data_IF_564038252729
#
_entry.id   IF_564038252729
#
_cell.length_a   1.000
_cell.length_b   1.000
_cell.length_c   1.000
_cell.angle_alpha   90.00
_cell.angle_beta   90.00
_cell.angle_gamma   90.00
#
_symmetry.space_group_name_H-M   'P 1'
#
loop_
_entity.id
_entity.type
_entity.pdbx_description
1 polymer ?
#
# COMPACT_ATOMS: atom_id res chain seq x y z
N UNK A 1 -36.13 -6.75 2.33
CA UNK A 1 -34.93 -6.38 1.65
C UNK A 1 -34.51 -5.03 1.91
N UNK A 2 -35.55 -4.01 1.65
CA UNK A 2 -34.57 -2.29 1.53
C UNK A 2 -33.70 -2.34 2.51
N UNK A 3 -34.59 -2.66 3.95
CA UNK A 3 -33.49 -1.98 4.81
C UNK A 3 -32.12 -2.36 5.34
N UNK A 4 -31.98 -4.28 4.83
CA UNK A 4 -30.73 -4.62 5.00
C UNK A 4 -30.02 -4.14 3.46
N UNK A 5 -30.26 -3.43 2.74
CA UNK A 5 -30.12 -2.54 1.51
C UNK A 5 -29.38 -1.53 2.21
N UNK A 6 -29.98 -0.92 2.41
CA UNK A 6 -29.88 0.75 3.45
C UNK A 6 -28.79 0.64 4.36
N UNK A 7 -28.61 -0.60 4.97
CA UNK A 7 -27.76 -0.60 6.10
C UNK A 7 -26.24 -1.42 5.81
N UNK A 8 -26.31 -1.84 4.32
CA UNK A 8 -25.21 -2.13 3.77
C UNK A 8 -24.04 -1.17 2.53
N UNK A 9 -25.36 -0.10 2.42
CA UNK A 9 -25.13 1.15 1.39
C UNK A 9 -23.72 2.05 2.12
N UNK A 10 -23.41 2.36 2.82
CA UNK A 10 -22.17 3.15 3.46
C UNK A 10 -21.07 1.96 3.12
N UNK A 11 -21.35 1.05 3.58
CA UNK A 11 -20.13 0.06 3.51
C UNK A 11 -19.42 -0.35 1.83
N UNK A 12 -20.49 -0.54 1.06
CA UNK A 12 -20.98 -1.08 0.01
C UNK A 12 -20.04 0.61 -0.77
N UNK A 13 -20.05 1.77 -0.62
CA UNK A 13 -19.41 2.47 -1.20
C UNK A 13 -17.84 3.12 -0.33
N UNK A 14 -18.04 2.56 1.11
CA UNK A 14 -16.65 2.30 1.52
C UNK A 14 -15.57 1.52 0.26
N UNK A 15 -16.14 0.46 0.31
CA UNK A 15 -16.00 -1.09 -0.42
C UNK A 15 -15.05 -0.44 -2.23
N UNK A 16 -16.13 0.39 -2.46
CA UNK A 16 -15.94 0.77 -4.14
C UNK A 16 -14.60 1.86 -4.04
N UNK A 17 -14.43 2.89 -2.82
CA UNK A 17 -13.60 3.71 -2.85
C UNK A 17 -12.24 3.02 -2.48
N UNK A 18 -12.03 2.08 -1.76
CA UNK A 18 -11.22 0.99 -1.33
C UNK A 18 -10.45 0.21 -2.76
N UNK A 19 -11.78 0.14 -3.61
CA UNK A 19 -10.77 -1.47 -4.56
C UNK A 19 -10.54 0.28 -5.51
N UNK A 20 -10.89 1.03 -6.08
CA UNK A 20 -10.37 2.37 -6.55
C UNK A 20 -8.98 2.48 -6.34
N UNK A 21 -8.27 2.38 -4.84
CA UNK A 21 -7.17 2.71 -4.37
C UNK A 21 -5.94 0.97 -5.20
N UNK A 22 -6.71 0.14 -5.70
CA UNK A 22 -6.08 -1.19 -6.36
C UNK A 22 -5.23 -0.27 -7.50
N UNK A 23 -6.14 0.40 -8.09
CA UNK A 23 -5.42 0.90 -9.19
C UNK A 23 -4.08 1.62 -8.79
N UNK A 24 -3.57 2.38 -8.37
CA UNK A 24 -2.18 2.94 -7.85
C UNK A 24 -1.61 1.72 -7.33
N UNK A 25 -1.86 1.18 -6.61
CA UNK A 25 -1.08 -0.18 -5.66
C UNK A 25 -1.02 -1.29 -6.62
N UNK A 26 -1.50 -1.24 -7.84
CA UNK A 26 -1.13 -2.79 -7.58
C UNK A 26 -0.87 -2.71 -9.58
N UNK A 27 -1.64 -1.85 -10.40
CA UNK A 27 -1.36 -1.43 -11.89
C UNK A 27 -0.28 -0.87 -12.25
N UNK A 28 -0.07 0.01 -11.42
CA UNK A 28 1.13 1.15 -11.94
C UNK A 28 2.12 0.78 -12.39
N UNK A 29 2.90 -0.53 -11.84
CA UNK A 29 3.79 -1.28 -12.17
C UNK A 29 3.91 -1.86 -13.59
N UNK A 30 3.12 -2.47 -13.68
CA UNK A 30 2.78 -2.47 -15.70
C UNK A 30 3.13 -1.57 -16.62
N UNK A 31 3.54 -0.26 -16.30
CA UNK A 31 4.00 1.25 -16.85
C UNK A 31 5.45 1.12 -17.16
N UNK A 32 5.79 0.24 -15.84
CA UNK A 32 7.69 0.65 -15.79
C UNK A 32 8.42 0.30 -17.35
N UNK A 33 7.99 -1.06 -18.21
CA UNK A 33 8.51 -1.05 -19.00
C UNK A 33 8.41 -0.44 -20.11
N UNK A 34 7.37 -0.45 -20.54
CA UNK A 34 6.24 0.27 -21.81
C UNK A 34 6.75 1.85 -21.82
N UNK A 35 6.69 2.54 -20.52
CA UNK A 35 7.18 3.84 -20.45
C UNK A 35 8.31 4.13 -20.11
N UNK A 36 9.38 3.64 -19.64
CA UNK A 36 11.10 3.45 -19.99
C UNK A 36 11.59 3.48 -21.21
N UNK A 37 10.74 2.27 -22.33
CA UNK A 37 11.10 2.18 -23.26
C UNK A 37 10.73 3.64 -24.40
N UNK A 38 9.64 3.85 -24.14
CA UNK A 38 8.83 4.89 -25.29
C UNK A 38 9.56 5.93 -24.77
N UNK A 39 10.23 6.50 -23.76
CA UNK A 39 10.96 7.91 -22.98
C UNK A 39 12.04 7.86 -23.73
N UNK A 40 12.94 6.50 -23.48
CA UNK A 40 14.40 6.53 -23.23
C UNK A 40 14.20 6.90 -21.84
N UNK A 41 14.36 6.47 -20.90
CA UNK A 41 14.87 6.73 -19.52
C UNK A 41 15.03 5.57 -18.92
N UNK A 42 15.65 5.20 -17.38
CA UNK A 42 15.95 4.46 -16.71
C UNK A 42 15.04 3.72 -15.64
N UNK A 43 15.14 2.42 -15.58
CA UNK A 43 14.06 2.21 -14.50
C UNK A 43 13.86 2.75 -13.41
N UNK A 44 15.40 3.53 -12.68
CA UNK A 44 15.06 3.86 -11.74
C UNK A 44 14.94 5.28 -11.61
N UNK A 45 14.94 6.16 -12.87
CA UNK A 45 14.22 7.50 -13.04
C UNK A 45 12.41 7.11 -13.17
N UNK A 46 12.19 6.15 -14.01
CA UNK A 46 11.12 5.75 -13.64
C UNK A 46 10.35 5.70 -11.77
N UNK A 47 10.94 4.62 -10.93
CA UNK A 47 10.41 4.40 -10.18
C UNK A 47 10.91 5.30 -9.50
N UNK A 48 11.11 6.60 -9.11
CA UNK A 48 11.37 8.25 -8.63
C UNK A 48 10.39 8.50 -8.57
N UNK A 49 9.14 8.19 -9.27
CA UNK A 49 7.97 8.65 -9.18
C UNK A 49 7.20 7.98 -7.96
N UNK A 50 7.63 7.51 -7.21
CA UNK A 50 6.80 6.21 -6.44
C UNK A 50 7.59 7.33 -5.25
N UNK A 51 8.54 7.48 -5.36
CA UNK A 51 9.48 8.95 -4.48
C UNK A 51 8.52 10.01 -4.01
N UNK A 52 7.89 10.80 -5.23
CA UNK A 52 7.61 11.51 -5.34
C UNK A 52 6.36 11.80 -4.56
N UNK A 53 5.71 10.46 -5.04
CA UNK A 53 4.23 10.52 -4.69
C UNK A 53 4.18 10.12 -3.14
N UNK A 54 5.48 9.57 -2.25
CA UNK A 54 5.24 8.92 -0.91
C UNK A 54 5.61 10.31 0.02
N UNK A 55 6.41 10.80 -1.18
CA UNK A 55 6.74 12.65 0.20
C UNK A 55 5.60 13.76 -0.23
N UNK A 56 4.88 13.55 -1.29
CA UNK A 56 3.64 14.50 -1.69
C UNK A 56 2.61 14.06 -0.90
N UNK A 57 2.13 12.65 -0.74
CA UNK A 57 1.47 12.03 0.27
C UNK A 57 1.76 12.67 2.02
N UNK A 58 2.82 11.77 2.13
CA UNK A 58 3.06 11.96 3.69
C UNK A 58 2.83 13.69 3.67
N UNK A 59 3.53 14.67 3.05
CA UNK A 59 3.09 16.21 3.47
C UNK A 59 1.78 16.67 3.63
N UNK A 60 0.58 15.71 2.32
CA UNK A 60 -0.31 15.90 2.44
C UNK A 60 -1.66 15.65 3.66
N UNK A 61 -1.65 14.38 3.73
CA UNK A 61 -2.30 13.52 5.07
C UNK A 61 -2.72 14.20 6.36
N UNK A 62 -1.85 14.79 6.67
CA UNK A 62 -2.03 15.57 8.21
C UNK A 62 -3.11 16.91 7.99
N UNK A 63 -3.27 17.20 6.81
CA UNK A 63 -4.36 18.32 6.23
C UNK A 63 -5.61 17.72 5.68
N UNK A 64 -5.47 16.74 5.02
CA UNK A 64 -6.49 15.63 4.40
C UNK A 64 -7.40 15.49 5.90
N UNK A 65 -6.55 14.37 6.92
CA UNK A 65 -7.13 14.22 8.39
C UNK A 65 -7.70 15.02 8.76
N UNK A 66 -7.21 16.30 9.21
CA UNK A 66 -8.16 17.23 9.58
C UNK A 66 -9.33 17.80 8.70
N UNK A 67 -9.03 17.77 7.51
CA UNK A 67 -10.68 17.82 7.14
C UNK A 67 -11.41 17.25 6.76
N UNK A 68 -11.05 15.89 6.36
CA UNK A 68 -11.86 14.68 6.60
C UNK A 68 -12.77 14.86 8.34
N UNK A 69 -12.03 15.15 9.53
CA UNK A 69 -12.52 15.44 10.70
C UNK A 69 -13.74 16.47 10.84
N UNK A 70 -13.09 17.47 10.17
CA UNK A 70 -14.55 18.86 10.23
C UNK A 70 -15.19 18.77 9.30
N UNK A 71 -15.29 18.60 7.98
CA UNK A 71 -16.12 18.71 6.76
C UNK A 71 -16.40 17.42 6.20
N UNK A 72 -15.78 16.27 7.03
CA UNK A 72 -16.43 14.88 6.66
C UNK A 72 -15.72 14.32 4.98
N UNK A 73 -15.97 13.46 4.69
CA UNK A 73 -15.02 12.90 3.78
C UNK A 73 -15.64 13.53 1.83
N UNK A 74 -16.87 13.40 2.12
CA UNK A 74 -17.45 13.52 0.67
C UNK A 74 -16.62 14.30 0.05
N UNK A 75 -16.24 15.83 0.31
CA UNK A 75 -15.35 17.13 -0.51
C UNK A 75 -14.18 16.39 -0.71
N UNK A 76 -13.32 15.44 -0.17
CA UNK A 76 -11.94 14.93 0.05
C UNK A 76 -12.57 13.67 -1.26
N UNK A 77 -13.19 13.10 -1.38
CA UNK A 77 -13.36 11.89 -2.20
C UNK A 77 -13.63 12.82 -3.58
N UNK A 78 -14.46 13.84 -3.94
CA UNK A 78 -14.84 14.29 -5.09
C UNK A 78 -13.39 14.89 -5.48
N UNK A 79 -12.32 15.44 -4.89
CA UNK A 79 -11.78 16.45 -5.08
C UNK A 79 -10.11 15.11 -5.79
N UNK A 80 -10.04 13.58 -4.70
CA UNK A 80 -9.29 12.53 -5.14
C UNK A 80 -9.75 12.37 -6.29
N UNK A 81 -11.41 11.95 -6.24
CA UNK A 81 -11.53 11.01 -7.66
C UNK A 81 -10.71 12.69 -8.80
N UNK A 82 -11.73 13.46 -8.71
CA UNK A 82 -11.11 14.29 -10.05
C UNK A 82 -9.93 14.50 -10.46
N UNK A 83 -8.96 15.11 -9.32
CA UNK A 83 -7.34 15.55 -9.50
C UNK A 83 -6.90 13.99 -9.69
N UNK A 84 -6.74 13.09 -9.03
CA UNK A 84 -6.39 11.90 -9.34
C UNK A 84 -6.37 11.15 -10.49
N UNK A 85 -7.90 11.63 -10.94
CA UNK A 85 -8.31 10.70 -12.52
C UNK A 85 -7.78 11.72 -13.55
N UNK A 86 -7.67 12.94 -13.33
CA UNK A 86 -7.21 14.34 -13.95
C UNK A 86 -5.64 13.51 -14.36
N UNK A 87 -4.91 13.56 -13.04
CA UNK A 87 -3.65 13.30 -13.01
C UNK A 87 -2.87 12.35 -13.22
N UNK A 88 -4.13 10.59 -13.80
CA UNK A 88 -3.63 9.58 -14.51
C UNK A 88 -3.81 10.07 -15.75
N UNK A 89 -5.06 10.83 -16.68
CA UNK A 89 -4.91 11.33 -17.80
C UNK A 89 -4.02 12.11 -18.55
N UNK A 90 -3.20 13.16 -17.48
CA UNK A 90 -2.27 13.99 -18.31
C UNK A 90 -0.96 13.13 -17.89
N UNK A 91 -0.72 12.10 -16.67
CA UNK A 91 0.64 10.83 -17.26
C UNK A 91 0.56 10.51 -18.70
N UNK A 92 -0.51 10.28 -19.52
CA UNK A 92 -0.88 9.74 -20.44
C UNK A 92 -0.12 10.73 -21.45
N UNK A 93 -0.06 11.84 -21.64
CA UNK A 93 0.57 12.42 -22.64
C UNK A 93 1.84 13.19 -22.10
N UNK A 94 2.36 12.70 -21.63
CA UNK A 94 4.17 13.06 -20.95
C UNK A 94 4.74 12.49 -22.48
N UNK A 95 5.73 12.88 -22.31
CA UNK A 95 6.36 13.02 -23.27
C UNK A 95 8.29 13.36 -23.39
N UNK A 96 7.88 14.07 -21.69
CA UNK A 96 9.46 13.63 -20.94
C UNK A 96 9.52 13.46 -19.66
N UNK A 97 10.74 12.97 -18.74
CA UNK A 97 10.68 12.61 -17.25
C UNK A 97 10.20 13.58 -16.56
N UNK A 98 10.46 15.07 -16.75
CA UNK A 98 10.23 16.05 -15.95
C UNK A 98 8.58 16.13 -15.39
N UNK A 99 8.02 16.01 -16.62
CA UNK A 99 6.23 15.62 -16.76
C UNK A 99 5.71 14.68 -16.13
N UNK A 100 6.57 13.52 -15.94
CA UNK A 100 6.14 12.37 -15.44
C UNK A 100 6.42 12.79 -13.37
N UNK A 101 7.62 13.20 -13.09
CA UNK A 101 7.76 14.06 -11.79
C UNK A 101 6.79 14.68 -11.16
N UNK A 102 6.35 15.79 -12.47
CA UNK A 102 5.29 16.72 -11.63
C UNK A 102 3.56 16.69 -11.45
N UNK A 103 3.32 15.64 -12.33
CA UNK A 103 2.01 14.74 -12.26
C UNK A 103 2.23 14.12 -11.11
N UNK A 104 3.52 13.27 -10.68
CA UNK A 104 3.35 12.30 -10.14
C UNK A 104 3.53 13.00 -8.50
N UNK A 105 4.54 13.85 -8.27
CA UNK A 105 4.40 14.30 -6.89
C UNK A 105 2.50 15.07 -6.76
N UNK A 106 2.38 15.37 -8.00
CA UNK A 106 0.56 15.93 -7.77
C UNK A 106 -0.40 14.63 -7.37
N UNK A 107 -0.37 13.60 -7.71
CA UNK A 107 -0.89 12.42 -7.88
C UNK A 107 -0.51 12.10 -6.31
N UNK A 108 0.43 12.12 -5.29
CA UNK A 108 0.72 11.91 -4.03
C UNK A 108 0.21 12.92 -3.38
N UNK A 109 -0.83 14.12 -3.51
CA UNK A 109 -1.43 14.96 -2.41
C UNK A 109 -2.56 14.49 -2.11
N UNK A 110 -3.17 13.17 -3.69
CA UNK A 110 -4.76 12.86 -3.41
C UNK A 110 -5.01 11.68 -3.67
N UNK A 111 -3.51 11.31 -3.57
CA UNK A 111 -3.81 9.53 -4.15
C UNK A 111 -4.07 8.52 -3.33
N UNK A 112 -3.56 7.58 -3.09
CA UNK A 112 -4.71 6.47 -2.31
C UNK A 112 -4.43 6.81 -0.70
N UNK A 113 -3.52 6.81 -0.06
CA UNK A 113 -3.48 7.46 1.16
C UNK A 113 -5.24 7.81 1.43
N UNK A 114 -5.54 8.85 0.66
CA UNK A 114 -6.71 9.70 1.10
C UNK A 114 -7.82 9.14 1.14
N UNK A 115 -7.59 7.68 0.15
CA UNK A 115 -8.48 6.85 0.17
C UNK A 115 -9.06 6.40 1.10
N UNK A 116 -7.59 5.23 1.71
CA UNK A 116 -7.74 4.84 2.34
C UNK A 116 -8.39 4.98 4.07
N UNK A 117 -8.00 6.61 4.36
CA UNK A 117 -8.79 7.54 5.07
C UNK A 117 -9.85 7.32 4.90
N UNK A 118 -10.29 8.17 3.94
CA UNK A 118 -11.58 8.18 3.91
C UNK A 118 -12.61 6.88 3.85
N UNK A 119 -12.62 5.97 3.42
CA UNK A 119 -12.77 4.39 3.74
C UNK A 119 -12.95 4.47 5.04
N UNK A 120 -11.93 4.50 5.75
CA UNK A 120 -12.18 3.72 6.89
C UNK A 120 -12.48 4.67 7.98
N UNK A 121 -12.74 5.88 7.95
CA UNK A 121 -13.54 7.09 8.53
C UNK A 121 -15.34 7.07 8.16
N UNK A 122 -15.57 6.44 6.62
CA UNK A 122 -16.71 5.74 6.18
C UNK A 122 -17.68 5.35 7.34
N UNK A 123 -16.42 4.31 7.37
CA UNK A 123 -17.36 2.76 7.92
C UNK A 123 -17.39 3.28 9.45
N UNK A 124 -16.09 4.00 10.02
CA UNK A 124 -16.36 4.50 11.63
C UNK A 124 -17.49 5.35 11.28
N UNK A 125 -18.18 5.80 11.00
CA UNK A 125 -19.16 6.71 10.76
C UNK A 125 -20.78 5.99 10.57
N UNK A 126 -20.33 5.41 9.79
CA UNK A 126 -21.74 4.42 9.94
C UNK A 126 -22.40 3.27 10.56
N UNK A 127 -21.44 3.12 11.42
CA UNK A 127 -21.62 1.40 11.90
C UNK A 127 -20.97 1.64 13.41
N UNK A 128 -21.52 1.40 14.57
CA UNK A 128 -21.59 1.06 16.22
C UNK A 128 -20.22 0.41 16.03
N UNK A 129 -19.66 0.66 16.87
CA UNK A 129 -17.82 0.07 17.40
C UNK A 129 -17.74 -1.81 17.10
N UNK A 130 -18.80 -1.98 17.73
CA UNK A 130 -18.97 -4.01 17.58
C UNK A 130 -18.90 -4.43 16.27
N UNK A 131 -19.90 -3.95 15.18
CA UNK A 131 -19.90 -3.87 13.55
C UNK A 131 -18.99 -3.36 12.98
N UNK A 132 -18.70 -2.19 13.21
CA UNK A 132 -17.13 -1.44 12.89
C UNK A 132 -15.91 -1.68 12.24
N UNK A 133 -15.37 -3.22 13.24
CA UNK A 133 -14.44 -3.82 12.88
C UNK A 133 -14.64 -4.90 11.91
N UNK A 134 -15.61 -5.56 11.94
CA UNK A 134 -15.95 -6.62 11.03
C UNK A 134 -15.98 -5.83 9.57
N UNK A 135 -16.23 -4.87 9.61
CA UNK A 135 -16.76 -4.33 8.39
C UNK A 135 -16.20 -3.66 8.13
N UNK A 136 -14.82 -3.23 8.29
CA UNK A 136 -14.17 -2.59 7.71
C UNK A 136 -12.90 -3.35 7.63
N UNK A 137 -12.54 -4.86 7.90
CA UNK A 137 -11.99 -5.77 7.68
C UNK A 137 -12.69 -6.17 5.97
N UNK A 138 -13.85 -6.18 5.82
CA UNK A 138 -14.62 -6.46 4.25
C UNK A 138 -14.33 -5.47 3.37
N UNK A 139 -14.45 -4.47 3.87
CA UNK A 139 -14.39 -2.98 2.97
C UNK A 139 -13.06 -2.91 2.42
N UNK A 140 -11.67 -3.34 3.35
CA UNK A 140 -10.24 -3.38 2.95
C UNK A 140 -9.54 -4.19 2.16
N UNK A 141 -10.64 -5.78 2.39
CA UNK A 141 -10.65 -6.13 1.32
C UNK A 141 -11.01 -5.73 -0.13
N UNK A 142 -11.51 -5.09 -0.46
CA UNK A 142 -11.65 -4.22 -1.68
C UNK A 142 -10.08 -4.66 -2.46
N UNK A 143 -8.87 -3.39 -2.00
CA UNK A 143 -7.65 -3.58 -2.55
C UNK A 143 -7.51 -4.96 -3.23
N UNK A 144 -7.32 -6.28 -2.48
CA UNK A 144 -7.54 -7.21 -2.87
C UNK A 144 -7.92 -7.43 -4.18
N UNK A 145 -9.19 -7.46 -4.10
CA UNK A 145 -10.42 -7.90 -5.23
C UNK A 145 -10.12 -6.85 -6.06
N UNK A 146 -9.62 -5.24 -6.03
CA UNK A 146 -9.67 -4.68 -7.77
C UNK A 146 -8.46 -4.66 -7.34
N UNK A 147 -7.53 -5.12 -6.95
CA UNK A 147 -6.01 -5.83 -7.64
C UNK A 147 -5.83 -6.41 -8.52
N UNK A 148 -6.75 -7.84 -8.39
CA UNK A 148 -7.05 -8.73 -9.09
C UNK A 148 -8.08 -8.45 -10.42
N UNK A 149 -8.67 -7.75 -10.36
CA UNK A 149 -9.45 -7.06 -11.18
C UNK A 149 -8.95 -6.32 -12.23
N UNK A 150 -8.41 -5.22 -12.03
CA UNK A 150 -7.43 -4.29 -12.30
C UNK A 150 -6.41 -4.69 -12.92
N UNK A 151 -5.40 -5.71 -12.43
CA UNK A 151 -4.17 -6.87 -13.10
C UNK A 151 -4.33 -6.74 -13.98
N UNK A 152 -5.63 -7.70 -14.57
CA UNK A 152 -6.03 -8.25 -15.57
C UNK A 152 -6.61 -6.80 -16.37
N UNK A 153 -7.16 -6.71 -16.25
CA UNK A 153 -8.29 -5.36 -17.15
C UNK A 153 -6.58 -4.43 -17.42
N UNK A 154 -5.93 -3.66 -17.43
CA UNK A 154 -5.52 -2.87 -17.40
C UNK A 154 -4.41 -3.16 -18.39
N UNK A 155 -3.45 -3.80 -18.62
CA UNK A 155 -2.89 -4.80 -19.25
C UNK A 155 -3.25 -5.35 -20.45
N UNK A 156 -4.17 -5.60 -20.24
CA UNK A 156 -4.55 -5.96 -21.60
C UNK A 156 -5.27 -5.03 -22.40
N UNK A 157 -5.76 -3.94 -21.94
CA UNK A 157 -6.24 -2.52 -22.61
C UNK A 157 -4.79 -1.75 -22.91
N UNK A 158 -3.94 -2.02 -22.18
CA UNK A 158 -2.05 -1.77 -22.79
C UNK A 158 -1.83 -2.39 -24.27
N UNK A 159 -1.79 -3.52 -24.46
CA UNK A 159 -1.59 -5.04 -25.46
C UNK A 159 -1.93 -4.07 -26.45
N UNK A 160 -3.34 -4.45 -26.15
CA UNK A 160 -4.00 -3.86 -27.51
C UNK A 160 -4.03 -2.38 -28.19
N UNK A 161 -4.26 -1.54 -26.83
CA UNK A 161 -3.92 -0.07 -27.66
C UNK A 161 -2.63 1.05 -27.00
N UNK A 162 -1.81 0.45 -26.41
CA UNK A 162 -0.53 1.00 -26.02
C UNK A 162 -0.48 1.81 -24.06
N UNK A 163 0.32 1.59 -23.81
CA UNK A 163 0.60 2.09 -22.49
C UNK A 163 -0.13 3.59 -21.92
N UNK A 164 -0.39 4.63 -22.71
CA UNK A 164 -1.05 5.66 -23.30
C UNK A 164 -2.39 5.56 -22.56
N UNK A 165 -3.47 4.64 -23.64
CA UNK A 165 -4.68 4.36 -23.50
C UNK A 165 -4.53 3.38 -22.20
N UNK A 166 -3.97 3.01 -21.60
CA UNK A 166 -3.95 2.22 -20.35
C UNK A 166 -3.57 3.20 -19.33
N UNK A 167 -3.08 4.22 -18.94
CA UNK A 167 -3.38 5.38 -18.37
C UNK A 167 -4.53 6.13 -18.06
N UNK A 168 -5.34 6.63 -19.22
CA UNK A 168 -6.59 6.96 -19.36
C UNK A 168 -7.94 6.24 -18.84
N UNK A 169 -7.34 4.70 -19.07
CA UNK A 169 -8.52 3.72 -18.50
C UNK A 169 -8.02 3.96 -17.42
N UNK A 170 -7.00 3.79 -16.71
CA UNK A 170 -6.89 3.84 -15.34
C UNK A 170 -7.88 5.50 -14.62
N UNK A 171 -7.34 6.65 -15.16
CA UNK A 171 -7.89 7.36 -14.84
C UNK A 171 -9.41 7.74 -14.77
N UNK A 172 -9.96 7.11 -15.92
CA UNK A 172 -11.53 6.66 -16.13
C UNK A 172 -12.00 6.17 -15.07
N UNK A 173 -11.12 4.65 -14.71
CA UNK A 173 -11.90 3.48 -13.63
C UNK A 173 -11.83 4.07 -12.38
N UNK A 174 -10.78 5.24 -11.79
CA UNK A 174 -10.55 5.88 -10.85
C UNK A 174 -11.77 7.03 -10.56
N UNK A 175 -11.95 7.69 -11.46
CA UNK A 175 -13.53 8.57 -11.54
C UNK A 175 -14.35 7.90 -11.26
N UNK A 176 -14.56 7.03 -11.86
CA UNK A 176 -16.25 5.92 -12.32
C UNK A 176 -16.29 5.10 -10.82
N UNK A 177 -15.10 4.73 -10.35
CA UNK A 177 -15.71 3.88 -8.81
C UNK A 177 -15.48 5.23 -7.70
N UNK A 178 -15.20 6.29 -7.77
CA UNK A 178 -14.92 7.17 -6.61
C UNK A 178 -16.82 7.88 -6.94
N UNK A 179 -16.86 8.01 -7.94
CA UNK A 179 -18.56 8.91 -8.48
C UNK A 179 -19.45 7.42 -8.12
N UNK A 180 -19.31 6.54 -8.13
CA UNK A 180 -20.00 5.48 -8.06
C UNK A 180 -20.12 5.60 -6.39
N UNK A 181 -18.90 5.54 -5.32
CA UNK A 181 -19.15 5.74 -4.70
C UNK A 181 -19.83 6.59 -3.64
N UNK A 182 -19.44 7.95 -4.05
CA UNK A 182 -20.22 9.20 -3.54
C UNK A 182 -21.41 8.78 -4.14
N UNK A 183 -22.38 8.75 -5.11
CA UNK A 183 -23.66 8.68 -4.92
C UNK A 183 -23.94 7.08 -4.20
N UNK A 184 -23.39 6.38 -3.73
CA UNK A 184 -23.79 5.24 -3.11
C UNK A 184 -23.85 5.73 -1.20
N UNK A 185 -22.91 6.82 -1.64
CA UNK A 185 -22.91 6.96 0.11
C UNK A 185 -24.07 7.59 0.63
N UNK A 186 -24.78 8.40 0.20
CA UNK A 186 -26.06 9.60 0.41
C UNK A 186 -25.96 10.79 1.11
N UNK A 187 -26.90 11.33 1.89
CA UNK A 187 -26.18 12.61 2.70
C UNK A 187 -26.08 11.94 4.20
N UNK A 188 -24.36 11.75 3.97
CA UNK A 188 -24.13 11.58 5.89
C UNK A 188 -24.39 12.85 6.21
N UNK A 189 -25.15 13.39 7.21
CA UNK A 189 -24.98 14.04 8.38
C UNK A 189 -23.82 13.96 9.02
N UNK A 190 -22.89 15.14 9.57
CA UNK A 190 -21.64 14.75 10.12
C UNK A 190 -22.01 14.07 11.54
N UNK A 191 -22.86 12.99 12.23
CA UNK A 191 -22.66 12.86 13.12
C UNK A 191 -20.99 12.96 14.49
N UNK A 192 -21.12 13.30 14.97
CA UNK A 192 -20.42 13.82 16.13
C UNK A 192 -19.56 12.83 16.15
N UNK A 193 -17.85 13.91 16.47
CA UNK A 193 -17.01 13.12 16.46
C UNK A 193 -17.04 12.58 17.88
N UNK A 194 -16.95 10.93 17.70
CA UNK A 194 -16.38 10.45 18.79
C UNK A 194 -14.81 11.02 19.12
N UNK A 195 -14.32 11.38 20.04
CA UNK A 195 -13.55 12.18 20.72
C UNK A 195 -12.51 10.40 20.79
N UNK A 196 -11.51 10.39 20.07
CA UNK A 196 -10.61 9.76 20.42
C UNK A 196 -9.63 10.01 21.75
N UNK A 197 -10.59 10.03 22.64
CA UNK A 197 -10.74 10.08 24.44
C UNK A 197 -10.89 9.03 25.13
N UNK A 198 -10.75 7.69 24.65
CA UNK A 198 -11.15 6.98 26.10
C UNK A 198 -9.46 7.47 26.96
N UNK A 199 -9.89 6.82 28.13
CA UNK A 199 -8.89 7.31 29.35
C UNK A 199 -7.82 6.27 29.02
N UNK A 200 -6.92 7.24 29.22
CA UNK A 200 -5.33 6.91 28.75
C UNK A 200 -5.08 5.52 29.34
N UNK A 201 -5.05 4.80 28.56
CA UNK A 201 -4.92 3.16 28.36
C UNK A 201 -3.01 2.99 29.42
N UNK A 202 -2.87 1.76 29.85
CA UNK A 202 -1.49 1.66 30.12
C UNK A 202 -0.62 1.58 28.94
N UNK A 203 0.69 2.60 29.22
CA UNK A 203 1.70 2.68 28.31
C UNK A 203 2.43 3.77 28.69
N UNK A 204 3.33 4.16 27.60
CA UNK A 204 4.21 4.78 27.45
C UNK A 204 3.69 6.16 26.52
N UNK A 205 4.38 7.34 27.09
CA UNK A 205 4.23 8.79 26.65
C UNK A 205 4.76 8.52 25.38
N UNK A 206 4.88 9.31 24.25
CA UNK A 206 5.32 9.62 23.26
C UNK A 206 7.48 10.03 23.22
N UNK A 207 6.90 11.15 24.52
CA UNK A 207 8.37 11.23 25.31
C UNK A 207 8.84 10.59 25.37
N UNK A 208 8.28 9.42 26.10
CA UNK A 208 9.21 8.38 26.93
C UNK A 208 9.40 7.15 25.79
N UNK A 209 8.43 7.15 24.89
CA UNK A 209 9.18 5.71 23.69
C UNK A 209 10.42 6.52 23.34
N UNK A 210 10.42 7.94 22.27
CA UNK A 210 11.70 8.50 22.06
C UNK A 210 12.91 8.92 23.06
N UNK A 211 12.26 8.08 24.23
CA UNK A 211 14.10 8.06 24.85
C UNK A 211 14.66 6.30 24.64
N UNK A 212 13.32 5.98 24.12
CA UNK A 212 13.44 4.14 24.35
C UNK A 212 14.57 3.73 23.38
N UNK A 213 15.30 2.83 23.09
CA UNK A 213 16.41 2.12 22.14
C UNK A 213 15.25 1.18 21.37
N UNK A 214 14.46 1.21 21.72
CA UNK A 214 13.29 0.23 20.98
C UNK A 214 12.39 0.24 19.92
N UNK A 215 11.93 1.79 20.07
CA UNK A 215 11.63 2.36 18.84
C UNK A 215 12.77 3.10 17.80
N UNK A 216 13.91 3.06 18.06
CA UNK A 216 14.71 3.34 16.76
C UNK A 216 14.62 2.24 16.33
N UNK A 217 14.63 1.30 17.04
CA UNK A 217 15.26 -0.37 16.23
C UNK A 217 13.78 -0.79 15.18
N UNK A 218 12.02 -0.49 16.02
CA UNK A 218 11.29 -0.49 15.38
C UNK A 218 11.25 0.40 13.91
N UNK A 219 11.91 1.57 13.93
CA UNK A 219 12.31 2.72 12.98
C UNK A 219 12.96 1.93 11.74
N UNK A 220 14.05 1.36 12.18
CA UNK A 220 14.91 0.53 11.27
C UNK A 220 14.19 -0.90 10.81
N UNK A 221 13.32 -1.40 11.61
CA UNK A 221 12.74 -2.49 11.14
C UNK A 221 11.59 -1.99 9.81
N UNK A 222 10.86 -0.91 10.24
CA UNK A 222 9.57 -0.35 9.37
C UNK A 222 10.69 -0.18 7.93
N UNK A 223 11.58 0.96 7.78
CA UNK A 223 12.32 1.50 6.54
C UNK A 223 12.47 0.10 6.01
N UNK A 224 13.46 -0.67 6.57
CA UNK A 224 13.92 -1.92 5.86
C UNK A 224 12.59 -2.55 4.94
N UNK A 225 11.64 -2.95 5.64
CA UNK A 225 10.20 -3.72 5.38
C UNK A 225 9.81 -2.55 4.05
N UNK A 226 9.42 -1.36 4.44
CA UNK A 226 8.68 -0.62 3.49
C UNK A 226 9.67 -0.63 1.82
N UNK A 227 11.10 -0.27 2.28
CA UNK A 227 11.92 -0.15 0.89
C UNK A 227 11.70 -1.39 0.35
N UNK A 228 12.08 -3.17 1.00
CA UNK A 228 11.60 -4.21 0.56
C UNK A 228 10.73 -4.43 -0.61
N UNK A 229 9.42 -3.65 0.12
CA UNK A 229 7.71 -3.61 -0.38
C UNK A 229 7.60 -2.83 -1.75
N UNK A 230 8.83 -2.09 -1.92
CA UNK A 230 9.37 -1.80 -3.46
C UNK A 230 8.96 -2.95 -4.82
N UNK A 231 9.99 -4.18 -4.39
CA UNK A 231 9.65 -5.23 -4.88
C UNK A 231 8.21 -5.56 -6.22
N UNK A 232 7.45 -4.99 -4.86
CA UNK A 232 6.32 -5.26 -5.62
C UNK A 232 5.81 -4.26 -7.17
N UNK A 233 6.67 -3.41 -7.37
CA UNK A 233 6.43 -2.38 -8.55
C UNK A 233 7.11 -2.72 -9.47
N UNK A 234 8.46 -3.79 -8.76
CA UNK A 234 9.32 -3.76 -10.34
C UNK A 234 9.21 -5.50 -10.16
N UNK A 235 8.10 -6.28 -9.88
CA UNK A 235 7.24 -7.87 -10.08
C UNK A 235 7.35 -7.93 -11.60
N UNK A 236 6.01 -6.95 -12.26
CA UNK A 236 6.10 -7.36 -13.81
C UNK A 236 7.67 -7.17 -14.73
N UNK A 237 8.52 -6.39 -14.45
CA UNK A 237 9.73 -5.97 -15.00
C UNK A 237 10.50 -7.88 -14.90
N UNK A 238 10.48 -7.98 -13.71
CA UNK A 238 11.08 -9.17 -13.28
C UNK A 238 10.50 -10.32 -13.90
N UNK A 239 9.55 -10.86 -13.97
CA UNK A 239 8.70 -11.73 -14.25
C UNK A 239 8.53 -11.92 -15.77
N UNK A 240 9.07 -10.54 -16.79
CA UNK A 240 9.01 -10.50 -18.09
C UNK A 240 10.29 -10.79 -18.12
N UNK A 241 11.80 -10.77 -17.44
CA UNK A 241 12.55 -11.20 -17.88
C UNK A 241 13.32 -12.36 -17.48
N UNK A 242 12.40 -12.95 -16.81
CA UNK A 242 12.52 -14.62 -16.46
C UNK A 242 11.36 -15.35 -18.03
N UNK A 243 10.92 -14.41 -19.10
CA UNK A 243 10.29 -14.99 -19.72
C UNK A 243 8.90 -15.13 -20.10
N UNK A 244 8.25 -14.46 -19.23
CA UNK A 244 6.85 -14.89 -18.74
C UNK A 244 6.35 -14.10 -19.95
N UNK A 245 5.73 -14.34 -20.39
CA UNK A 245 4.37 -13.33 -21.31
C UNK A 245 3.37 -12.26 -20.53
N UNK A 246 3.35 -11.48 -21.66
CA UNK A 246 2.46 -10.36 -20.75
C UNK A 246 1.05 -10.58 -20.12
N UNK A 247 0.62 -11.63 -20.65
CA UNK A 247 -0.72 -12.08 -20.18
C UNK A 247 -0.78 -13.25 -19.10
N UNK A 248 0.90 -14.13 -19.10
CA UNK A 248 0.87 -14.67 -18.13
C UNK A 248 1.74 -14.10 -16.26
N UNK A 249 2.30 -12.91 -16.88
CA UNK A 249 2.67 -11.50 -15.78
C UNK A 249 1.43 -10.86 -15.04
N UNK A 250 0.39 -10.65 -15.89
CA UNK A 250 -0.88 -10.20 -15.15
C UNK A 250 -1.46 -11.07 -14.41
N UNK A 251 -1.89 -12.70 -15.04
CA UNK A 251 -1.83 -13.62 -13.91
C UNK A 251 -1.38 -13.51 -12.72
N UNK A 252 -0.27 -14.13 -12.83
CA UNK A 252 1.01 -13.65 -11.55
C UNK A 252 0.39 -12.32 -10.47
N UNK A 253 0.21 -11.67 -11.22
CA UNK A 253 0.33 -10.69 -10.34
C UNK A 253 -1.29 -10.61 -9.55
N UNK A 254 -1.82 -10.89 -10.28
CA UNK A 254 -3.57 -10.59 -9.69
C UNK A 254 -3.30 -11.61 -8.51
N UNK A 255 -2.71 -13.30 -8.64
CA UNK A 255 -2.72 -13.92 -8.16
C UNK A 255 -1.93 -13.39 -6.53
N UNK A 256 -0.83 -12.18 -6.93
CA UNK A 256 -0.24 -12.22 -5.70
C UNK A 256 -1.01 -11.25 -5.03
N UNK A 257 -1.62 -10.52 -5.27
CA UNK A 257 -2.36 -9.55 -4.73
C UNK A 257 -3.50 -10.20 -4.23
N UNK A 258 -4.28 -11.23 -4.79
CA UNK A 258 -5.08 -12.24 -3.72
C UNK A 258 -4.19 -12.67 -2.37
N UNK A 259 -3.22 -13.07 -3.25
CA UNK A 259 -2.41 -14.03 -1.82
C UNK A 259 -1.99 -13.04 -0.79
N UNK A 260 -1.61 -11.64 -1.10
CA UNK A 260 -1.07 -10.33 0.26
C UNK A 260 -2.85 -10.01 0.83
N UNK A 261 -4.03 -10.25 0.10
CA UNK A 261 -5.37 -9.68 0.64
C UNK A 261 -5.46 -11.08 2.01
N UNK A 262 -5.56 -12.01 1.71
CA UNK A 262 -5.47 -13.29 2.45
C UNK A 262 -4.75 -13.53 3.49
N UNK A 263 -3.22 -13.33 3.03
CA UNK A 263 -1.89 -12.96 4.10
C UNK A 263 -2.54 -12.61 5.09
N UNK A 264 -2.58 -11.13 4.66
CA UNK A 264 -2.73 -9.85 5.98
C UNK A 264 -4.02 -10.51 6.95
N UNK A 265 -5.15 -11.20 6.39
CA UNK A 265 -6.12 -11.73 7.20
C UNK A 265 -5.42 -13.00 7.91
N UNK A 266 -4.73 -13.62 7.35
CA UNK A 266 -3.97 -15.03 8.08
C UNK A 266 -2.92 -14.53 9.05
N UNK A 267 -2.25 -13.26 8.68
CA UNK A 267 -1.13 -13.08 9.68
C UNK A 267 -2.58 -12.80 10.80
N UNK A 268 -2.96 -11.67 11.09
CA UNK A 268 -3.60 -11.15 12.40
C UNK A 268 -3.48 -12.69 13.38
N UNK A 269 -4.33 -13.59 12.64
CA UNK A 269 -4.74 -14.75 12.80
C UNK A 269 -3.62 -14.85 13.77
N UNK A 270 -2.63 -15.30 12.80
CA UNK A 270 -1.02 -16.67 12.91
C UNK A 270 -0.29 -15.71 14.19
N UNK A 271 -0.11 -14.32 14.51
CA UNK A 271 -0.02 -13.36 15.51
C UNK A 271 -0.59 -13.42 16.69
N UNK A 272 -1.89 -13.67 16.61
CA UNK A 272 -2.72 -13.67 18.14
C UNK A 272 -2.10 -15.33 18.47
N UNK A 273 -1.90 -16.30 17.83
CA UNK A 273 -2.32 -17.44 18.56
C UNK A 273 -0.22 -17.95 18.63
N UNK A 274 0.64 -17.53 18.13
CA UNK A 274 2.11 -17.52 18.16
C UNK A 274 2.92 -16.47 18.59
N UNK A 275 2.35 -15.61 19.07
CA UNK A 275 2.64 -14.15 19.35
C UNK A 275 3.86 -13.05 18.19
N UNK A 276 3.53 -11.99 18.55
CA UNK A 276 4.22 -11.17 17.37
C UNK A 276 5.58 -11.17 17.63
N UNK A 277 6.23 -11.85 18.18
CA UNK A 277 7.61 -12.07 18.10
C UNK A 277 8.19 -13.26 17.40
N UNK A 278 7.62 -14.69 17.37
CA UNK A 278 8.03 -15.39 16.79
C UNK A 278 7.42 -15.87 15.35
N UNK A 279 5.82 -14.73 15.49
CA UNK A 279 5.36 -14.66 14.02
C UNK A 279 5.77 -13.80 13.40
N UNK A 280 6.03 -12.63 13.83
CA UNK A 280 7.23 -11.48 13.15
C UNK A 280 8.57 -12.21 12.05
N UNK A 281 9.01 -13.04 12.86
CA UNK A 281 10.29 -13.51 12.46
C UNK A 281 9.81 -14.44 10.76
N UNK A 282 9.23 -15.35 11.43
CA UNK A 282 8.36 -16.41 10.80
C UNK A 282 8.38 -16.05 9.27
N UNK A 283 6.97 -14.49 9.43
CA UNK A 283 7.01 -13.88 8.04
C UNK A 283 8.12 -13.05 7.32
N UNK A 284 8.83 -12.69 8.02
CA UNK A 284 10.27 -11.94 7.59
C UNK A 284 11.09 -12.50 6.99
N UNK A 285 10.92 -14.06 7.48
CA UNK A 285 11.92 -15.42 7.08
C UNK A 285 11.29 -15.44 5.81
N UNK A 286 9.79 -15.97 5.63
CA UNK A 286 9.15 -16.22 4.07
C UNK A 286 9.49 -14.96 3.26
N UNK A 287 9.55 -13.90 3.53
CA UNK A 287 9.60 -12.74 2.83
C UNK A 287 11.41 -12.76 2.25
N UNK A 288 12.40 -13.18 2.94
CA UNK A 288 13.22 -13.38 2.48
C UNK A 288 13.64 -14.57 1.72
N UNK A 289 12.46 -15.60 2.27
CA UNK A 289 12.86 -16.77 1.21
C UNK A 289 12.17 -16.92 0.04
N UNK A 290 11.27 -15.55 -0.19
CA UNK A 290 10.64 -15.15 -1.43
C UNK A 290 11.32 -14.28 -2.42
N UNK A 291 11.47 -13.20 -1.70
CA UNK A 291 13.06 -12.82 -2.65
C UNK A 291 14.15 -14.06 -3.25
N UNK A 292 14.70 -15.20 -2.77
CA UNK A 292 15.57 -15.90 -3.03
C UNK A 292 14.86 -16.89 -4.33
N UNK A 293 13.64 -17.29 -3.84
CA UNK A 293 12.87 -17.83 -4.25
C UNK A 293 12.82 -17.40 -6.47
N UNK A 294 12.65 -16.51 -6.24
CA UNK A 294 12.71 -15.47 -7.62
C UNK A 294 14.20 -15.87 -8.64
N UNK A 295 14.91 -16.38 -7.98
CA UNK A 295 15.87 -16.97 -8.69
C UNK A 295 15.93 -17.89 -10.07
N UNK A 296 14.42 -19.11 -9.23
CA UNK A 296 14.08 -20.00 -10.22
C UNK A 296 13.05 -19.88 -10.48
N UNK A 297 12.48 -20.26 -11.90
CA UNK A 297 11.68 -20.38 -13.07
C UNK A 297 10.67 -21.45 -11.77
N UNK A 298 10.70 -22.39 -11.23
CA UNK A 298 10.20 -23.48 -10.59
C UNK A 298 9.17 -23.11 -9.30
N UNK A 299 10.24 -22.10 -8.86
CA UNK A 299 9.77 -21.48 -7.36
C UNK A 299 9.31 -20.12 -7.46
N UNK A 300 8.78 -19.48 -8.91
CA UNK A 300 8.17 -19.09 -9.05
C UNK A 300 6.93 -18.56 -8.54
N UNK A 301 6.00 -19.52 -8.32
CA UNK A 301 4.50 -19.45 -7.25
C UNK A 301 4.87 -19.43 -5.89
N UNK A 302 5.52 -20.64 -5.49
CA UNK A 302 5.76 -20.35 -4.19
C UNK A 302 6.27 -19.06 -3.32
N UNK A 303 7.46 -18.76 -4.78
CA UNK A 303 8.06 -17.55 -4.51
C UNK A 303 6.76 -16.15 -3.98
N UNK A 304 6.19 -15.91 -4.84
CA UNK A 304 5.14 -14.98 -5.14
C UNK A 304 4.75 -14.98 -4.06
N UNK A 305 3.54 -16.44 -3.52
CA UNK A 305 3.03 -16.51 -2.34
C UNK A 305 3.89 -16.21 -0.96
N UNK A 306 5.24 -16.29 -0.98
CA UNK A 306 6.20 -15.82 0.14
C UNK A 306 6.42 -14.36 -0.01
N UNK A 307 6.55 -14.01 -0.94
CA UNK A 307 6.38 -12.32 -1.14
C UNK A 307 5.15 -11.58 -1.05
N UNK A 308 4.00 -12.21 -1.22
CA UNK A 308 2.52 -11.67 -0.46
C UNK A 308 2.48 -11.91 0.80
N UNK A 309 2.84 -13.13 1.41
CA UNK A 309 2.57 -12.79 3.03
C UNK A 309 3.48 -11.91 3.84
N UNK A 310 4.86 -11.91 2.70
CA UNK A 310 5.94 -10.76 3.51
C UNK A 310 5.73 -9.07 3.72
N UNK A 311 5.04 -9.08 2.27
CA UNK A 311 4.62 -7.85 2.26
C UNK A 311 3.61 -7.26 2.74
N UNK A 312 2.50 -8.31 3.31
CA UNK A 312 1.65 -7.98 4.36
C UNK A 312 2.20 -7.52 6.01
N UNK A 313 3.32 -7.94 6.05
CA UNK A 313 4.16 -7.31 7.59
C UNK A 313 3.99 -5.85 7.72
N UNK A 314 4.35 -4.95 6.98
CA UNK A 314 3.97 -3.25 6.84
C UNK A 314 2.78 -2.80 7.77
N UNK A 315 1.83 -3.50 7.10
CA UNK A 315 0.32 -3.14 7.52
C UNK A 315 -0.45 -4.10 8.89
N UNK A 316 0.33 -4.95 9.36
CA UNK A 316 -0.08 -5.93 9.91
C UNK A 316 1.03 -6.17 11.36
N UNK A 317 2.03 -6.47 11.15
CA UNK A 317 2.68 -7.06 12.30
C UNK A 317 3.30 -5.72 13.27
N UNK A 318 4.02 -4.56 12.48
CA UNK A 318 4.04 -3.30 13.03
C UNK A 318 3.70 -2.85 13.68
N UNK A 319 2.02 -2.59 13.26
CA UNK A 319 1.03 -1.87 14.58
C UNK A 319 0.62 -2.83 15.57
N UNK A 320 0.82 -4.43 15.80
CA UNK A 320 0.69 -4.87 16.67
C UNK A 320 2.09 -4.75 17.81
N UNK A 321 3.14 -4.51 17.19
CA UNK A 321 4.32 -4.72 17.84
C UNK A 321 4.16 -3.35 18.67
N UNK A 322 4.20 -2.57 17.98
CA UNK A 322 4.00 -0.94 18.43
C UNK A 322 3.01 -0.96 19.53
N UNK A 323 2.02 -1.18 19.82
CA UNK A 323 1.08 -1.58 20.62
C UNK A 323 1.44 -2.75 21.81
N UNK A 324 2.31 -3.34 21.50
CA UNK A 324 2.18 -4.53 22.63
C UNK A 324 3.32 -3.82 23.12
N UNK A 325 4.75 -3.12 22.99
CA UNK A 325 5.82 -2.84 23.08
C UNK A 325 5.56 -1.30 23.94
N UNK A 326 4.69 -0.41 23.69
CA UNK A 326 4.98 0.91 24.02
C UNK A 326 3.51 1.00 24.91
N UNK A 327 2.51 0.17 24.55
CA UNK A 327 0.99 0.05 25.41
C UNK A 327 -0.03 0.52 25.02
N UNK A 328 -0.80 1.21 24.89
CA UNK A 328 -2.22 1.93 24.20
C UNK A 328 -2.45 2.83 24.86
N UNK A 329 -1.71 4.04 25.58
CA UNK A 329 -1.85 5.50 26.19
C UNK A 329 -1.25 6.34 25.15
N UNK A 330 -0.58 6.41 24.12
CA UNK A 330 0.10 7.30 23.09
C UNK A 330 -0.06 6.48 21.84
N UNK A 331 -0.35 5.55 21.79
CA UNK A 331 -0.45 4.83 20.62
C UNK A 331 -0.45 5.16 19.11
N UNK A 332 -1.76 6.17 19.20
CA UNK A 332 -1.78 6.57 17.65
C UNK A 332 -0.91 7.63 17.11
N UNK A 333 -0.06 8.48 18.59
CA UNK A 333 1.45 9.12 17.89
C UNK A 333 2.92 8.82 17.96
N UNK A 334 2.64 7.53 18.84
CA UNK A 334 3.50 6.93 18.48
C UNK A 334 4.30 5.81 17.02
N UNK A 335 2.33 5.24 16.62
CA UNK A 335 2.24 4.62 15.44
C UNK A 335 2.74 6.17 14.39
N UNK A 336 2.05 6.54 14.68
CA UNK A 336 2.63 8.02 13.41
C UNK A 336 3.59 8.52 13.17
N UNK A 337 4.39 8.60 14.18
CA UNK A 337 6.15 8.47 14.29
C UNK A 337 6.69 7.49 13.37
N UNK A 338 6.66 6.46 13.76
CA UNK A 338 7.27 4.73 12.81
C UNK A 338 6.45 5.00 11.48
N UNK A 339 5.20 5.13 11.43
CA UNK A 339 4.55 5.11 10.27
C UNK A 339 5.34 6.30 9.03
N UNK A 340 5.68 7.19 9.96
CA UNK A 340 6.28 8.65 9.05
C UNK A 340 7.73 8.13 8.92
N UNK A 341 8.45 7.35 9.55
CA UNK A 341 9.73 7.40 9.30
C UNK A 341 9.79 6.18 8.39
N UNK A 342 9.12 5.05 8.24
CA UNK A 342 8.86 4.23 6.96
C UNK A 342 8.39 4.96 5.86
N UNK A 343 8.23 6.09 5.31
CA UNK A 343 8.37 6.58 3.91
C UNK A 343 9.35 6.64 3.34
N UNK A 344 10.68 7.02 4.66
CA UNK A 344 11.83 7.06 4.14
C UNK A 344 12.42 5.38 3.65
N UNK A 345 12.03 4.08 3.51
CA UNK A 345 12.04 3.34 3.20
C UNK A 345 11.63 3.21 1.89
N UNK A 346 9.98 3.67 1.46
CA UNK A 346 9.42 4.00 -0.04
C UNK A 346 10.28 4.48 -0.82
N UNK A 347 10.92 5.98 -0.28
CA UNK A 347 11.14 7.11 -0.59
C UNK A 347 12.68 6.83 -1.17
N UNK A 348 13.68 6.01 -0.24
CA UNK A 348 14.68 5.04 -1.33
C UNK A 348 14.73 4.07 -1.67
N UNK A 349 14.05 3.23 -0.99
CA UNK A 349 13.94 2.07 -1.41
C UNK A 349 13.17 1.40 -2.88
N UNK A 350 12.34 2.07 -3.11
CA UNK A 350 11.78 1.58 -4.47
C UNK A 350 12.65 2.44 -5.21
N UNK A 351 13.30 3.30 -5.91
CA UNK A 351 13.88 3.71 -7.16
C UNK A 351 15.42 2.68 -6.86
N UNK A 352 15.44 2.54 -5.94
CA UNK A 352 17.08 1.33 -5.75
C UNK A 352 16.97 -0.28 -6.47
N UNK A 353 15.30 -0.70 -6.17
CA UNK A 353 15.23 -1.65 -6.67
C UNK A 353 15.60 -1.61 -8.74
N UNK A 354 15.08 -0.50 -9.04
CA UNK A 354 15.40 0.01 -10.49
C UNK A 354 16.52 0.32 -10.86
N UNK A 355 17.36 1.43 -9.65
CA UNK A 355 18.86 1.72 -10.27
C UNK A 355 19.67 0.16 -9.92
N UNK A 356 19.87 -0.58 -9.25
CA UNK A 356 20.13 -2.11 -9.03
C UNK A 356 19.92 -2.60 -10.15
N UNK A 357 18.99 -2.92 -11.25
CA UNK A 357 18.72 -3.28 -12.47
C UNK A 357 19.74 -2.55 -13.47
N UNK A 358 19.82 -1.23 -13.32
CA UNK A 358 20.03 -0.10 -14.06
C UNK A 358 21.64 -0.50 -14.06
N UNK A 359 22.44 -0.92 -13.11
CA UNK A 359 23.98 -1.02 -13.33
C UNK A 359 23.86 -2.54 -13.69
N UNK A 360 23.44 -3.23 -13.01
CA UNK A 360 24.13 -4.81 -13.29
C UNK A 360 23.01 -5.41 -14.55
N UNK A 361 21.77 -4.96 -14.97
CA UNK A 361 20.99 -5.84 -15.61
C UNK A 361 20.14 -6.96 -15.48
N UNK A 362 20.23 -6.93 -14.44
CA UNK A 362 19.45 -7.97 -13.12
C UNK A 362 18.73 -7.88 -12.02
N UNK A 363 17.71 -8.10 -11.73
CA UNK A 363 17.37 -7.54 -10.44
C UNK A 363 18.24 -8.72 -9.15
N UNK A 364 19.29 -9.35 -9.40
CA UNK A 364 20.07 -10.67 -8.72
C UNK A 364 20.43 -10.31 -7.75
N UNK A 365 21.16 -8.66 -7.80
CA UNK A 365 21.80 -8.31 -6.80
C UNK A 365 21.01 -7.32 -5.69
N UNK A 366 19.67 -7.40 -6.49
CA UNK A 366 18.63 -6.38 -5.56
C UNK A 366 17.87 -7.53 -4.57
N UNK A 367 17.46 -8.70 -5.40
CA UNK A 367 17.08 -9.76 -4.57
C UNK A 367 18.26 -10.21 -3.42
N UNK A 368 19.04 -10.65 -3.24
CA UNK A 368 20.26 -11.00 -2.64
C UNK A 368 20.37 -9.31 -1.86
N UNK A 369 20.51 -8.21 -1.66
CA UNK A 369 20.37 -7.06 -0.82
C UNK A 369 19.02 -7.09 -0.37
N UNK A 370 17.66 -7.22 -0.76
CA UNK A 370 16.64 -7.05 -0.14
C UNK A 370 16.36 -8.17 1.07
N UNK A 371 16.90 -9.40 0.86
CA UNK A 371 17.29 -10.69 1.71
C UNK A 371 17.73 -10.86 2.81
N UNK A 372 18.83 -9.83 2.60
CA UNK A 372 20.08 -9.29 3.72
C UNK A 372 19.53 -8.56 4.61
N UNK A 373 18.82 -7.58 3.93
CA UNK A 373 17.87 -6.69 4.83
C UNK A 373 17.08 -6.75 5.61
N UNK A 374 15.93 -7.99 5.05
CA UNK A 374 15.28 -8.32 5.99
C UNK A 374 15.95 -9.63 7.36
N UNK A 375 16.93 -10.51 6.52
CA UNK A 375 18.01 -10.67 7.81
C UNK A 375 18.21 -9.32 9.32
N UNK A 376 18.47 -8.49 8.57
CA UNK A 376 18.96 -7.35 9.81
C UNK A 376 17.97 -7.14 10.34
N UNK A 377 16.72 -7.15 9.27
CA UNK A 377 15.43 -6.51 10.63
C UNK A 377 14.88 -7.79 11.62
N UNK A 378 14.73 -8.65 11.16
CA UNK A 378 14.63 -9.72 12.10
C UNK A 378 15.60 -9.41 12.88
N UNK A 379 16.90 -9.48 13.27
CA UNK A 379 17.73 -9.31 14.36
C UNK A 379 17.37 -7.76 14.99
N UNK A 380 16.85 -6.99 14.47
CA UNK A 380 16.11 -5.28 14.92
C UNK A 380 15.33 -6.25 15.67
N UNK A 381 14.27 -6.97 15.29
CA UNK A 381 12.72 -7.30 15.28
C UNK A 381 13.00 -8.01 16.82
N UNK A 382 13.84 -8.70 16.51
CA UNK A 382 13.97 -10.23 17.91
C UNK A 382 14.67 -8.99 19.17
N UNK A 383 15.29 -8.11 18.85
CA UNK A 383 16.30 -7.63 20.30
C UNK A 383 15.03 -6.48 20.71
N UNK A 384 13.91 -6.35 19.84
CA UNK A 384 12.92 -5.05 20.09
C UNK A 384 12.40 -6.10 21.32
N UNK A 385 12.26 -7.16 21.04
CA UNK A 385 10.62 -7.77 21.84
C UNK A 385 11.00 -8.53 23.09
N UNK A 386 12.76 -9.16 22.86
CA UNK A 386 13.64 -9.20 24.15
C UNK A 386 14.33 -8.66 25.11
N UNK A 387 14.51 -7.13 25.19
CA UNK A 387 15.13 -6.07 25.79
C UNK A 387 13.82 -5.74 26.18
#
# INVERSE_FOLDING_TARGET
MKEKISFYRPAIAAFLVIMAMALTSSTISFFLEPVCESLQISRGSFSAIFSLMSISGALSNPFLGQIAGKKGVRGILLLTGLWTGTCMMLLSMATRLWMLYVVAFSLGLFGSTSLCLCGTVMVQQAYRDDQASGILGAVMAGTGLGGMFFSLLIPGIMEAFGWRMGMRAMGICWMSFIGLGLLLMGKQTVSQQQKVGGEAGPGMTRAEALKSPKLYLQMIVIVIISGCCGLQQQLPSLLGEKGFTAGQVSVMISATTVFLGLGKFGQGVFYGKIGVEKGGLLTMAAFAAGCLAMFSKVLIWPGLILLAVGMGIYTTLLPMVIRQVFGTREYASIWALVSTVGCVGTIVGYPMWGVAYDLTGSYTLALIGGAVLLVIAMGAHYKTLKS
#
